data_IF_017876545507
#
_entry.id   IF_017876545507
#
_cell.length_a   1.000
_cell.length_b   1.000
_cell.length_c   1.000
_cell.angle_alpha   90.00
_cell.angle_beta   90.00
_cell.angle_gamma   90.00
#
_symmetry.space_group_name_H-M   'P 1'
#
loop_
_entity.id
_entity.type
_entity.pdbx_description
1 polymer ?
#
# COMPACT_ATOMS: atom_id res chain seq x y z
N UNK A 1 -1.48 -13.68 -7.08
CA UNK A 1 -1.04 -13.67 -5.68
C UNK A 1 0.08 -12.88 -6.01
N UNK A 2 0.09 -11.53 -5.66
CA UNK A 2 1.42 -10.57 -5.30
C UNK A 2 2.25 -11.19 -4.70
N UNK A 3 3.49 -11.46 -5.00
CA UNK A 3 4.56 -12.08 -3.71
C UNK A 3 5.23 -11.10 -2.95
N UNK A 4 5.56 -11.64 -1.73
CA UNK A 4 5.73 -10.55 -0.48
C UNK A 4 6.59 -9.50 -0.97
N UNK A 5 7.77 -9.44 -2.38
CA UNK A 5 8.89 -8.65 -2.12
C UNK A 5 7.80 -7.53 -3.02
N UNK A 6 6.92 -7.90 -3.90
CA UNK A 6 6.05 -7.04 -4.44
C UNK A 6 5.26 -5.71 -4.28
N UNK A 7 4.80 -6.50 -3.08
CA UNK A 7 4.04 -6.25 -1.94
C UNK A 7 5.07 -5.30 -1.02
N UNK A 8 5.90 -5.41 -0.57
CA UNK A 8 6.81 -4.46 0.07
C UNK A 8 7.37 -3.47 -0.99
N UNK A 9 8.01 -3.53 -2.04
CA UNK A 9 8.51 -3.06 -2.68
C UNK A 9 6.99 -1.61 -3.28
N UNK A 10 6.02 -2.43 -3.32
CA UNK A 10 4.61 -1.07 -3.65
C UNK A 10 4.94 -0.42 -2.43
N UNK A 11 4.88 -0.97 -0.87
CA UNK A 11 4.80 -0.13 -0.09
C UNK A 11 5.71 0.91 0.01
N UNK A 12 7.01 0.41 -0.13
CA UNK A 12 8.05 1.85 -0.40
C UNK A 12 7.60 2.57 -1.57
N UNK A 13 7.07 2.40 -2.41
CA UNK A 13 6.45 3.26 -3.57
C UNK A 13 5.59 4.28 -2.65
N UNK A 14 5.13 3.70 -2.20
CA UNK A 14 3.66 4.85 -1.43
C UNK A 14 4.33 5.48 -0.64
N UNK A 15 5.18 5.17 0.11
CA UNK A 15 5.72 5.82 1.17
C UNK A 15 7.07 7.35 0.34
N UNK A 16 7.51 6.64 -0.66
CA UNK A 16 8.15 7.18 -1.64
C UNK A 16 7.45 8.68 -2.02
N UNK A 17 6.02 8.29 -2.63
CA UNK A 17 5.49 9.33 -3.67
C UNK A 17 4.28 10.19 -1.99
N UNK A 18 4.28 9.35 -0.95
CA UNK A 18 3.49 10.28 0.16
C UNK A 18 4.36 11.59 0.55
N UNK A 19 5.82 11.29 0.96
CA UNK A 19 6.92 11.99 1.19
C UNK A 19 7.08 13.13 0.15
N UNK A 20 7.64 13.02 -1.25
CA UNK A 20 7.28 13.71 -2.39
C UNK A 20 6.03 15.08 -2.27
N UNK A 21 4.91 13.93 -2.14
CA UNK A 21 3.75 14.88 -2.15
C UNK A 21 3.72 16.28 -1.24
N UNK A 22 4.46 16.06 0.08
CA UNK A 22 4.21 17.11 1.18
C UNK A 22 5.53 18.29 1.03
N UNK A 23 6.48 17.50 -0.13
CA UNK A 23 7.07 19.37 -0.42
C UNK A 23 6.90 19.49 -1.90
N UNK A 24 5.32 19.53 -2.05
CA UNK A 24 4.99 20.42 -3.37
C UNK A 24 4.45 20.09 -4.50
N UNK A 25 4.53 18.63 -4.73
CA UNK A 25 3.89 17.66 -5.76
C UNK A 25 2.64 18.13 -6.07
N UNK A 26 2.16 18.12 -7.58
CA UNK A 26 0.76 18.60 -7.64
C UNK A 26 -0.44 17.38 -6.99
N UNK A 27 -1.74 17.93 -5.78
CA UNK A 27 -2.14 16.53 -5.61
C UNK A 27 -2.91 16.11 -6.33
N UNK A 28 -3.06 15.81 -7.81
CA UNK A 28 -3.71 15.39 -8.67
C UNK A 28 -3.09 13.35 -9.02
N UNK A 29 -1.57 13.92 -9.40
CA UNK A 29 -0.73 12.65 -9.77
C UNK A 29 -0.42 11.77 -8.50
N UNK A 30 -0.76 12.62 -6.99
CA UNK A 30 -0.53 11.37 -6.04
C UNK A 30 -1.58 10.61 -5.59
N UNK A 31 -2.87 10.93 -5.89
CA UNK A 31 -4.04 10.21 -6.11
C UNK A 31 -3.83 9.36 -6.90
N UNK A 32 -3.74 9.46 -7.90
CA UNK A 32 -3.48 8.62 -8.99
C UNK A 32 -2.26 7.22 -8.63
N UNK A 33 -1.24 8.05 -8.54
CA UNK A 33 -0.04 7.09 -8.38
C UNK A 33 -0.35 6.19 -7.30
N UNK A 34 -0.64 6.79 -5.72
CA UNK A 34 -1.63 5.80 -4.33
C UNK A 34 -2.23 4.83 -5.10
N UNK A 35 -3.43 5.13 -5.96
CA UNK A 35 -4.46 4.27 -6.63
C UNK A 35 -3.93 3.26 -7.30
N UNK A 36 -2.94 3.35 -7.96
CA UNK A 36 -2.42 2.49 -9.00
C UNK A 36 -1.48 0.97 -7.89
N UNK A 37 -0.64 2.04 -6.63
CA UNK A 37 0.25 0.88 -6.20
C UNK A 37 -0.40 0.16 -5.27
N UNK A 38 -1.80 0.65 -4.78
CA UNK A 38 -2.64 0.06 -3.87
C UNK A 38 -3.46 -1.04 -4.82
N UNK A 39 -3.71 -1.04 -5.86
CA UNK A 39 -4.39 -1.52 -6.93
C UNK A 39 -3.61 -3.29 -6.83
N UNK A 40 -4.20 -4.09 -6.75
CA UNK A 40 -3.44 -5.48 -6.84
C UNK A 40 -3.06 -6.04 -5.37
N UNK A 41 -2.28 -5.09 -4.49
CA UNK A 41 -1.99 -5.52 -3.14
C UNK A 41 -3.35 -5.66 -2.21
N UNK A 42 -4.34 -4.83 -2.29
CA UNK A 42 -5.36 -4.76 -0.95
C UNK A 42 -6.88 -5.12 -1.71
N UNK A 43 -6.56 -5.52 -2.60
CA UNK A 43 -7.81 -5.91 -3.46
C UNK A 43 -8.25 -7.59 -2.72
N UNK A 44 -8.88 -7.38 -2.49
CA UNK A 44 -9.76 -8.75 -1.48
C UNK A 44 -10.47 -9.61 -2.95
N UNK A 45 -10.08 -10.50 -3.06
CA UNK A 45 -10.62 -11.70 -3.85
C UNK A 45 -11.74 -12.87 -2.81
N UNK A 46 -12.97 -13.11 -3.08
CA UNK A 46 -14.09 -14.04 -2.30
C UNK A 46 -14.61 -14.95 -3.61
N UNK A 47 -14.17 -15.95 -2.83
CA UNK A 47 -14.00 -16.94 -3.49
C UNK A 47 -15.84 -17.64 -3.21
N UNK A 48 -16.50 -17.93 -3.94
CA UNK A 48 -18.11 -18.12 -3.47
C UNK A 48 -18.54 -19.51 -4.20
N UNK A 49 -17.49 -20.64 -5.04
CA UNK A 49 -17.72 -21.74 -5.73
C UNK A 49 -18.43 -22.58 -4.82
N UNK A 50 -17.67 -22.89 -3.49
CA UNK A 50 -18.28 -23.81 -2.66
C UNK A 50 -19.67 -23.52 -1.96
N UNK A 51 -20.92 -22.51 -2.71
CA UNK A 51 -21.63 -21.86 -2.14
C UNK A 51 -23.26 -22.79 -2.74
N UNK A 52 -23.88 -23.45 -2.07
CA UNK A 52 -25.33 -24.25 -2.87
C UNK A 52 -26.01 -23.03 -4.01
N UNK A 53 -26.39 -23.59 -4.66
CA UNK A 53 -27.05 -22.51 -6.26
C UNK A 53 -28.30 -22.02 -4.97
N UNK A 54 -28.84 -22.33 -4.28
CA UNK A 54 -29.96 -22.10 -3.31
C UNK A 54 -29.93 -20.72 -2.46
N UNK A 55 -28.65 -21.12 -2.14
CA UNK A 55 -28.23 -19.38 -1.07
C UNK A 55 -27.32 -18.71 -1.98
N UNK A 56 -26.80 -18.61 -3.30
CA UNK A 56 -26.03 -17.68 -3.85
C UNK A 56 -26.32 -16.47 -3.95
N UNK A 57 -27.61 -15.99 -4.15
CA UNK A 57 -27.71 -14.39 -4.27
C UNK A 57 -27.55 -13.57 -2.91
N UNK A 58 -27.98 -14.26 -1.81
CA UNK A 58 -27.61 -13.91 -0.54
C UNK A 58 -26.15 -13.73 0.31
N UNK A 59 -25.67 -14.93 -0.29
CA UNK A 59 -24.28 -15.47 0.19
C UNK A 59 -23.28 -14.66 -1.12
N UNK A 60 -23.85 -13.95 -1.88
CA UNK A 60 -23.23 -13.57 -2.46
C UNK A 60 -23.51 -11.87 -2.21
N UNK A 61 -24.65 -11.35 -1.73
CA UNK A 61 -24.59 -10.18 -1.46
C UNK A 61 -23.67 -9.76 -0.15
N UNK A 62 -24.18 -10.75 0.78
CA UNK A 62 -23.20 -10.49 2.08
C UNK A 62 -21.46 -10.54 2.03
N UNK A 63 -21.15 -10.97 1.22
CA UNK A 63 -20.11 -11.74 0.57
C UNK A 63 -19.24 -10.00 0.07
N UNK A 64 -20.16 -9.58 -0.92
CA UNK A 64 -19.43 -8.60 -1.87
C UNK A 64 -19.92 -7.21 -0.27
N UNK A 65 -20.49 -7.08 0.69
CA UNK A 65 -20.89 -5.88 2.02
C UNK A 65 -19.72 -6.83 2.99
N UNK A 66 -19.16 -7.67 3.08
CA UNK A 66 -18.23 -7.84 3.68
C UNK A 66 -16.59 -7.95 3.02
N UNK A 67 -16.77 -7.60 1.25
CA UNK A 67 -15.50 -7.14 1.13
C UNK A 67 -15.12 -5.85 1.23
N UNK A 68 -16.54 -5.09 0.77
CA UNK A 68 -16.60 -3.33 0.73
C UNK A 68 -16.00 -2.97 1.88
N UNK A 69 -16.61 -3.20 3.08
CA UNK A 69 -15.94 -3.14 4.57
C UNK A 69 -14.93 -3.28 4.99
N UNK A 70 -14.26 -4.48 4.70
CA UNK A 70 -12.96 -4.77 4.74
C UNK A 70 -11.80 -4.01 3.94
N UNK A 71 -12.21 -3.86 2.54
CA UNK A 71 -11.55 -3.14 1.66
C UNK A 71 -11.69 -1.48 2.06
N UNK A 72 -12.71 -0.94 2.91
CA UNK A 72 -12.64 0.25 3.53
C UNK A 72 -11.52 0.07 4.93
N UNK A 73 -11.53 -0.71 5.32
CA UNK A 73 -11.08 -0.62 6.80
C UNK A 73 -9.38 -1.05 6.21
N UNK A 74 -9.02 -1.65 5.29
CA UNK A 74 -7.75 -1.82 4.93
C UNK A 74 -7.12 -0.26 4.31
N UNK A 75 -8.13 0.36 3.68
CA UNK A 75 -7.68 1.65 3.20
C UNK A 75 -7.60 2.59 4.54
N UNK A 76 -8.01 2.78 5.76
CA UNK A 76 -8.20 3.37 6.88
C UNK A 76 -6.73 2.67 7.21
N UNK A 77 -6.05 2.28 7.66
CA UNK A 77 -5.34 1.66 8.20
C UNK A 77 -4.14 2.01 7.39
N UNK A 78 -4.18 1.91 5.75
CA UNK A 78 -2.91 2.26 4.92
C UNK A 78 -2.84 3.78 4.98
N UNK A 79 -4.07 4.45 5.13
CA UNK A 79 -3.96 5.86 5.05
C UNK A 79 -3.41 6.49 6.29
N UNK A 80 -3.78 5.64 7.65
CA UNK A 80 -3.11 5.80 8.84
C UNK A 80 -1.47 5.70 9.25
N UNK A 81 -1.28 4.05 8.70
CA UNK A 81 0.41 3.84 8.54
C UNK A 81 1.18 5.01 7.62
N UNK A 82 0.49 5.88 6.46
CA UNK A 82 1.14 6.68 5.63
C UNK A 82 1.66 8.18 6.23
N UNK A 83 0.20 8.27 6.86
CA UNK A 83 0.15 9.54 7.62
C UNK A 83 1.64 9.81 8.91
N UNK A 84 1.49 8.22 9.53
CA UNK A 84 2.66 7.89 10.73
C UNK A 84 3.81 8.32 10.12
N UNK A 85 4.15 7.32 9.11
CA UNK A 85 5.74 7.74 8.41
C UNK A 85 5.91 9.08 7.84
N UNK A 86 4.79 9.73 7.30
CA UNK A 86 5.04 11.28 6.90
C UNK A 86 5.41 12.26 7.93
N UNK A 87 4.50 11.81 9.52
CA UNK A 87 5.10 12.94 10.89
C UNK A 87 6.46 12.39 11.24
N UNK A 88 6.84 11.37 11.41
CA UNK A 88 8.13 10.65 11.59
C UNK A 88 9.16 11.49 10.67
N UNK A 89 9.05 11.06 9.71
CA UNK A 89 10.04 11.83 8.41
C UNK A 89 10.13 12.84 8.98
N UNK A 90 8.89 13.80 8.76
CA UNK A 90 8.93 15.19 9.13
C UNK A 90 10.06 15.72 10.43
N UNK A 91 9.96 14.98 10.99
CA UNK A 91 9.95 14.74 12.42
C UNK A 91 11.80 14.63 12.46
N UNK A 92 12.18 13.87 11.47
CA UNK A 92 13.58 13.49 11.48
C UNK A 92 14.44 14.21 10.91
N UNK A 93 13.61 14.69 9.77
CA UNK A 93 14.57 15.48 9.12
C UNK A 93 14.59 17.60 9.70
N UNK A 94 13.63 17.44 10.60
CA UNK A 94 13.63 18.48 11.07
C UNK A 94 15.01 18.33 12.48
N UNK A 95 14.72 17.53 13.44
CA UNK A 95 16.06 17.04 14.35
C UNK A 95 17.19 16.63 13.90
N UNK A 96 17.12 16.13 12.48
CA UNK A 96 18.79 15.32 12.21
C UNK A 96 19.22 16.45 10.77
N UNK A 97 20.08 17.50 10.79
CA UNK A 97 20.13 17.67 9.47
C UNK A 97 20.73 16.87 7.91
N UNK A 98 21.01 16.05 8.52
CA UNK A 98 21.81 14.99 7.15
C UNK A 98 20.75 14.00 7.05
N UNK A 99 19.35 13.98 7.31
CA UNK A 99 18.58 13.50 7.18
C UNK A 99 17.96 13.01 5.47
N UNK A 100 18.39 12.07 4.72
CA UNK A 100 18.06 11.77 3.68
C UNK A 100 16.43 10.78 3.26
N UNK A 101 15.75 11.11 3.33
CA UNK A 101 14.70 9.82 3.63
C UNK A 101 14.43 9.75 2.32
N UNK A 102 14.89 10.56 0.77
CA UNK A 102 14.33 10.13 -0.12
C UNK A 102 15.47 8.86 -0.49
N UNK A 103 16.59 8.92 -0.22
CA UNK A 103 17.95 8.40 -0.41
C UNK A 103 17.53 6.97 0.86
N UNK A 104 17.20 7.03 1.88
CA UNK A 104 16.80 5.78 2.89
C UNK A 104 15.79 4.97 2.18
N UNK A 105 14.53 5.64 1.39
CA UNK A 105 13.42 4.84 0.76
C UNK A 105 13.75 4.18 -0.66
N UNK A 106 14.83 4.82 -1.28
CA UNK A 106 15.56 4.43 -2.65
C UNK A 106 16.78 3.11 -1.93
N UNK A 107 17.72 2.96 -0.97
CA UNK A 107 18.46 1.86 -0.72
C UNK A 107 16.94 0.79 -0.24
N UNK A 108 16.39 1.42 0.56
CA UNK A 108 15.67 0.07 1.10
C UNK A 108 14.54 -0.54 -0.32
N UNK A 109 14.51 0.05 -1.31
CA UNK A 109 13.96 -0.30 -2.42
C UNK A 109 14.63 -1.22 -3.36
N UNK A 110 16.42 -1.02 -3.13
CA UNK A 110 17.14 -1.31 -3.68
C UNK A 110 17.49 -3.26 -2.83
N UNK A 111 17.34 -2.94 -1.70
CA UNK A 111 17.69 -3.84 -0.78
C UNK A 111 16.83 -5.26 -1.06
N UNK A 112 15.50 -4.76 -1.02
CA UNK A 112 14.66 -5.72 -1.45
C UNK A 112 14.57 -6.15 -2.72
N UNK A 113 14.91 -5.50 -4.01
CA UNK A 113 15.53 -5.94 -5.34
C UNK A 113 16.65 -7.11 -5.59
N UNK A 114 17.74 -6.79 -4.34
CA UNK A 114 18.87 -7.91 -4.16
C UNK A 114 18.37 -8.64 -3.72
N UNK A 115 17.55 -9.12 -3.14
CA UNK A 115 16.98 -10.33 -2.10
C UNK A 115 15.50 -11.05 -2.99
N UNK A 116 15.31 -10.73 -3.74
CA UNK A 116 14.66 -11.13 -5.18
C UNK A 116 15.63 -12.11 -5.69
N UNK A 117 16.58 -11.57 -6.22
CA UNK A 117 17.49 -12.40 -7.15
C UNK A 117 18.54 -13.46 -6.36
N UNK A 118 18.44 -13.34 -4.63
CA UNK A 118 19.27 -14.22 -4.15
C UNK A 118 18.28 -15.18 -3.37
N UNK A 119 17.44 -15.54 -4.10
CA UNK A 119 16.13 -16.51 -3.68
C UNK A 119 15.92 -17.20 -4.76
N UNK A 120 16.66 -17.04 -6.15
CA UNK A 120 16.62 -17.98 -7.14
C UNK A 120 17.94 -18.82 -7.22
#
# INVERSE_FOLDING_TARGET
MINRIEAMQAGVGILTVAHGAIRGSEKTDIKAALSLLRHGVLDLQIDISAVPPEQNEAVRQVAQEVAEELSKRAQLMVNGCVKAFVDVAMAYERDCPDADIPAILQKASLDLASDRFSTD
#
